data_IF_719876196051
#
_entry.id   IF_719876196051
#
_cell.length_a   1.000
_cell.length_b   1.000
_cell.length_c   1.000
_cell.angle_alpha   90.00
_cell.angle_beta   90.00
_cell.angle_gamma   90.00
#
_symmetry.space_group_name_H-M   'P 1'
#
loop_
_entity.id
_entity.type
_entity.pdbx_description
1 polymer ?
#
# COMPACT_ATOMS: atom_id res chain seq x y z
N UNK A 1 -4.26 -0.64 -15.61
CA UNK A 1 -3.90 0.48 -15.60
C UNK A 1 -4.72 0.98 -14.15
N UNK A 2 -4.25 1.63 -13.31
CA UNK A 2 -5.23 2.59 -12.00
C UNK A 2 -6.41 3.46 -12.71
N UNK A 3 -7.45 2.97 -12.28
CA UNK A 3 -8.35 4.00 -12.69
C UNK A 3 -9.33 4.87 -11.97
N UNK A 4 -8.81 4.13 -10.98
CA UNK A 4 -9.76 4.74 -9.37
C UNK A 4 -8.59 4.60 -8.04
N UNK A 5 -8.60 5.82 -7.56
CA UNK A 5 -8.08 5.93 -6.24
C UNK A 5 -8.98 6.86 -5.07
N UNK A 6 -8.49 6.03 -3.95
CA UNK A 6 -8.86 6.51 -2.65
C UNK A 6 -7.73 6.54 -1.68
N UNK A 7 -7.70 8.40 -1.32
CA UNK A 7 -6.88 8.11 -0.16
C UNK A 7 -7.02 8.93 0.81
N UNK A 8 -7.21 8.12 1.93
CA UNK A 8 -7.49 8.83 3.21
C UNK A 8 -6.40 9.02 4.37
N UNK A 9 -6.80 10.01 5.09
CA UNK A 9 -5.23 10.30 6.09
C UNK A 9 -4.18 10.61 5.78
N UNK A 10 -4.63 11.39 4.22
CA UNK A 10 -2.95 11.86 4.13
C UNK A 10 -2.48 13.05 3.73
N UNK A 11 -1.63 13.69 4.11
CA UNK A 11 -0.96 14.94 4.48
C UNK A 11 -1.93 16.20 4.41
N UNK A 12 -2.71 16.16 2.81
CA UNK A 12 -3.42 17.85 3.06
C UNK A 12 -5.27 16.93 2.78
N UNK A 13 -4.92 15.57 3.19
CA UNK A 13 -6.11 14.83 2.62
C UNK A 13 -7.11 14.47 3.68
N UNK A 14 -8.26 14.51 4.11
CA UNK A 14 -9.07 13.41 5.16
C UNK A 14 -9.13 12.61 4.18
N UNK A 15 -10.16 12.90 2.78
CA UNK A 15 -10.29 11.79 1.80
C UNK A 15 -10.19 12.62 0.52
N UNK A 16 -9.65 11.92 -0.21
CA UNK A 16 -9.57 12.10 -1.48
C UNK A 16 -10.40 11.24 -2.45
N UNK A 17 -11.06 10.95 -3.71
CA UNK A 17 -11.85 10.23 -4.39
C UNK A 17 -11.21 10.44 -5.81
N UNK A 18 -10.83 10.07 -6.45
CA UNK A 18 -10.81 10.09 -8.14
C UNK A 18 -10.68 9.30 -8.85
N UNK A 19 -11.62 9.19 -10.42
CA UNK A 19 -11.41 8.18 -11.32
C UNK A 19 -9.96 9.09 -12.26
N UNK A 20 -9.31 8.10 -12.92
CA UNK A 20 -8.05 8.53 -13.44
C UNK A 20 -8.45 7.81 -15.17
N UNK A 21 -8.21 8.79 -15.92
CA UNK A 21 -8.29 8.76 -17.27
C UNK A 21 -6.99 8.06 -17.80
N UNK A 22 -7.14 8.02 -19.23
CA UNK A 22 -5.38 7.90 -19.94
C UNK A 22 -4.60 9.08 -19.84
N UNK A 23 -5.60 9.99 -19.90
CA UNK A 23 -4.54 11.25 -19.74
C UNK A 23 -5.07 12.75 -17.87
N UNK A 24 -4.61 13.06 -17.51
CA UNK A 24 -4.92 13.12 -15.85
C UNK A 24 -4.65 14.62 -16.32
N UNK A 25 -4.81 15.66 -15.96
CA UNK A 25 -4.66 16.95 -15.69
C UNK A 25 -5.10 17.72 -14.17
N UNK A 26 -4.23 18.16 -13.57
CA UNK A 26 -3.86 18.23 -12.35
C UNK A 26 -3.90 20.12 -12.67
N UNK A 27 -4.99 20.85 -12.36
CA UNK A 27 -5.12 22.47 -12.05
C UNK A 27 -5.28 22.70 -10.76
N UNK A 28 -4.64 23.71 -10.10
CA UNK A 28 -5.02 24.05 -8.88
C UNK A 28 -4.31 25.50 -8.74
N UNK A 29 -4.53 26.65 -7.42
CA UNK A 29 -3.95 27.23 -7.09
C UNK A 29 -2.79 26.77 -6.04
N UNK A 30 -1.39 26.96 -5.73
CA UNK A 30 -0.38 26.62 -4.75
C UNK A 30 -1.22 26.01 -3.78
N UNK A 31 -0.68 25.23 -2.69
CA UNK A 31 -1.08 24.83 -1.67
C UNK A 31 -2.58 23.81 -1.68
N UNK A 32 -3.06 24.16 -2.79
CA UNK A 32 -4.18 22.48 -3.41
C UNK A 32 -4.01 21.50 -2.98
N UNK A 33 -2.82 20.86 -2.97
CA UNK A 33 -3.04 19.62 -2.67
C UNK A 33 -2.61 19.21 -3.60
N UNK A 34 -1.86 19.50 -4.61
CA UNK A 34 -1.73 19.06 -5.90
C UNK A 34 -0.22 17.60 -6.02
N UNK A 35 0.59 18.85 -5.14
CA UNK A 35 2.07 18.01 -4.57
C UNK A 35 1.93 16.94 -3.86
N UNK A 36 0.86 16.97 -2.47
CA UNK A 36 0.51 15.92 -1.60
C UNK A 36 -0.34 14.52 -2.59
N UNK A 37 -0.77 14.75 -3.48
CA UNK A 37 -1.09 13.76 -4.93
C UNK A 37 0.03 13.41 -4.93
N UNK A 38 1.00 13.60 -5.46
CA UNK A 38 2.15 12.88 -5.97
C UNK A 38 3.24 12.26 -5.15
N UNK A 39 2.77 12.98 -4.14
CA UNK A 39 3.40 12.20 -2.32
C UNK A 39 2.90 10.85 -2.51
N UNK A 40 1.45 11.13 -2.97
CA UNK A 40 0.63 9.86 -2.64
C UNK A 40 1.01 8.89 -3.84
N UNK A 41 0.98 9.18 -4.95
CA UNK A 41 1.89 8.02 -5.96
C UNK A 41 3.42 7.73 -5.46
N UNK A 42 3.85 8.12 -5.21
CA UNK A 42 5.01 8.28 -4.74
C UNK A 42 5.17 6.80 -3.64
N UNK A 43 4.47 6.89 -2.77
CA UNK A 43 3.72 6.10 -2.02
C UNK A 43 3.47 4.78 -2.53
N UNK A 44 2.43 4.73 -3.25
CA UNK A 44 2.26 3.93 -4.03
C UNK A 44 3.13 3.03 -5.02
N UNK A 45 3.98 3.85 -5.68
CA UNK A 45 5.63 3.36 -6.47
C UNK A 45 6.51 2.72 -5.20
N UNK A 46 7.12 3.24 -4.08
CA UNK A 46 7.57 2.71 -3.07
C UNK A 46 6.92 1.40 -2.46
N UNK A 47 5.29 1.59 -1.93
CA UNK A 47 5.26 0.08 -2.44
C UNK A 47 5.50 -1.04 -3.58
N UNK A 48 5.31 -0.90 -4.19
CA UNK A 48 5.32 -1.43 -5.77
C UNK A 48 6.97 -2.03 -5.68
N UNK A 49 7.90 -1.12 -5.55
CA UNK A 49 9.20 -1.85 -5.23
C UNK A 49 9.57 -2.11 -4.24
N UNK A 50 8.72 -2.76 -3.11
CA UNK A 50 8.97 -3.46 -2.03
C UNK A 50 10.26 -2.50 -1.01
N UNK A 51 9.59 -1.23 -0.70
CA UNK A 51 10.54 -1.11 0.75
C UNK A 51 9.62 -0.95 1.56
N UNK A 52 9.91 -0.71 2.65
CA UNK A 52 9.94 -0.53 4.07
C UNK A 52 9.03 0.25 4.06
N UNK A 53 7.89 0.54 4.98
CA UNK A 53 7.28 1.75 4.74
C UNK A 53 8.24 3.29 5.27
N UNK A 54 9.01 2.73 6.13
CA UNK A 54 9.59 4.25 6.65
C UNK A 54 10.75 4.74 5.82
N UNK A 55 11.18 3.32 4.93
CA UNK A 55 11.88 3.31 3.58
C UNK A 55 11.57 4.26 2.61
N UNK A 56 9.95 4.24 2.56
CA UNK A 56 9.21 4.79 1.50
C UNK A 56 9.12 6.17 1.63
N UNK A 57 8.88 6.45 2.92
CA UNK A 57 8.08 7.81 3.72
C UNK A 57 9.23 8.55 3.80
N UNK A 58 10.44 8.08 4.43
CA UNK A 58 11.61 8.73 4.78
C UNK A 58 13.18 8.55 3.97
N UNK A 59 12.89 7.61 3.41
CA UNK A 59 13.91 7.96 2.39
C UNK A 59 14.67 6.14 1.97
N UNK A 60 15.51 6.06 0.99
CA UNK A 60 16.45 4.61 1.30
C UNK A 60 17.96 4.93 0.84
N UNK A 61 19.07 5.16 1.09
CA UNK A 61 19.99 5.49 0.47
C UNK A 61 20.80 4.41 -0.67
N UNK A 62 21.58 4.74 -1.42
CA UNK A 62 22.22 3.85 -2.12
C UNK A 62 22.35 2.48 -1.37
N UNK A 63 22.08 1.83 -2.08
CA UNK A 63 23.33 0.58 -1.78
C UNK A 63 23.79 -0.27 -2.82
N UNK A 64 24.21 -1.13 -2.89
CA UNK A 64 24.91 -2.14 -3.53
C UNK A 64 23.97 -3.14 -4.72
N UNK A 65 23.00 -2.97 -3.91
CA UNK A 65 21.93 -3.38 -5.06
C UNK A 65 20.71 -2.73 -4.94
N UNK A 66 20.45 -1.45 -4.81
CA UNK A 66 19.35 -0.47 -5.11
C UNK A 66 19.66 1.14 -5.10
N UNK A 67 19.01 1.48 -5.98
CA UNK A 67 19.00 2.95 -6.16
C UNK A 67 18.84 3.65 -5.25
N UNK A 68 19.07 5.16 -4.80
CA UNK A 68 18.30 6.31 -4.13
C UNK A 68 16.84 6.62 -4.39
N UNK A 69 15.82 6.27 -2.87
CA UNK A 69 14.90 6.21 -3.15
C UNK A 69 14.42 7.68 -2.27
N UNK A 70 14.12 8.98 -2.92
CA UNK A 70 14.16 10.14 -2.24
C UNK A 70 13.03 10.11 -1.29
N UNK A 71 12.89 11.00 -0.15
CA UNK A 71 11.63 10.74 1.19
C UNK A 71 10.61 11.87 0.26
N UNK A 72 9.46 11.21 0.63
CA UNK A 72 8.49 12.02 0.79
C UNK A 72 8.53 13.35 1.46
N UNK A 73 8.17 15.01 1.11
CA UNK A 73 8.29 15.43 2.07
C UNK A 73 7.45 15.82 2.95
N UNK A 74 8.23 15.62 4.00
CA UNK A 74 8.21 15.85 5.28
C UNK A 74 8.03 14.41 5.90
N UNK A 75 8.51 13.49 5.33
CA UNK A 75 8.39 12.08 5.77
C UNK A 75 7.12 11.63 6.73
N UNK A 76 7.52 10.61 7.02
CA UNK A 76 6.90 10.20 8.62
C UNK A 76 5.90 10.79 9.38
N UNK A 77 6.75 12.01 9.75
CA UNK A 77 6.66 12.84 10.84
C UNK A 77 5.56 13.66 10.07
N UNK A 78 5.00 13.72 9.28
CA UNK A 78 4.43 14.42 8.13
C UNK A 78 3.34 14.07 7.08
N UNK A 79 3.40 12.80 7.14
CA UNK A 79 2.42 11.46 6.53
C UNK A 79 0.86 11.35 6.67
N UNK A 80 0.62 11.84 8.11
CA UNK A 80 -1.13 11.56 8.16
C UNK A 80 -1.59 13.02 8.48
N UNK A 81 -3.22 12.79 8.23
CA UNK A 81 -4.08 13.97 7.88
C UNK A 81 -3.96 15.20 9.01
N UNK A 82 -3.09 16.25 8.79
CA UNK A 82 -3.24 17.17 10.37
C UNK A 82 -4.33 18.10 9.77
N UNK A 83 -5.07 19.00 11.00
CA UNK A 83 -5.23 18.77 11.96
C UNK A 83 -6.56 17.15 12.38
N UNK A 84 -6.13 16.63 13.31
CA UNK A 84 -7.07 14.74 13.58
C UNK A 84 -7.19 13.29 13.15
N UNK A 85 -6.18 13.42 11.93
CA UNK A 85 -5.45 12.29 11.39
C UNK A 85 -4.36 11.33 11.86
N UNK A 86 -4.07 11.85 13.09
CA UNK A 86 -2.88 11.65 13.98
C UNK A 86 -3.65 10.21 14.75
N UNK A 87 -2.67 9.09 15.20
CA UNK A 87 -3.00 8.11 15.65
C UNK A 87 -3.94 6.86 14.92
N UNK A 88 -4.41 7.52 13.21
CA UNK A 88 -5.11 6.91 12.54
C UNK A 88 -4.28 6.79 11.45
N UNK A 89 -4.66 5.06 11.09
CA UNK A 89 -4.16 4.66 9.82
C UNK A 89 -3.96 5.85 8.45
N UNK A 90 -2.99 6.17 7.81
CA UNK A 90 -2.67 6.50 6.74
C UNK A 90 -3.48 5.27 5.46
N UNK A 91 -4.74 5.87 4.54
CA UNK A 91 -5.05 4.45 3.54
C UNK A 91 -4.80 4.97 2.23
N UNK A 92 -5.08 3.63 1.50
CA UNK A 92 -4.51 4.11 -0.05
C UNK A 92 -5.43 2.58 -0.75
N UNK A 93 -6.24 2.69 -1.33
CA UNK A 93 -7.23 2.45 -1.78
C UNK A 93 -7.04 2.44 -3.43
N UNK A 94 -6.92 1.35 -4.41
CA UNK A 94 -6.49 1.43 -6.13
C UNK A 94 -7.27 0.47 -6.71
N UNK A 95 -7.93 0.40 -7.78
CA UNK A 95 -8.70 -0.16 -8.46
C UNK A 95 -8.13 -0.04 -10.23
N UNK A 96 -8.32 -1.37 -10.98
CA UNK A 96 -8.25 -1.30 -12.34
C UNK A 96 -8.41 -2.21 -12.87
N UNK A 97 -8.50 -2.40 -14.24
CA UNK A 97 -8.03 -3.84 -14.80
C UNK A 97 -6.91 -4.31 -15.62
N UNK A 98 -6.87 -5.46 -15.88
CA UNK A 98 -5.62 -5.59 -16.69
C UNK A 98 -6.45 -5.51 -18.25
N UNK A 99 -5.00 -4.91 -18.55
CA UNK A 99 -5.46 -4.58 -20.73
C UNK A 99 -4.85 -6.15 -21.35
N UNK A 100 -5.02 -7.36 -20.54
CA UNK A 100 -4.83 -8.76 -21.62
C UNK A 100 -6.11 -9.24 -21.28
N UNK A 101 -6.61 -10.27 -22.40
CA UNK A 101 -7.50 -10.66 -22.76
C UNK A 101 -7.50 -12.29 -21.85
N UNK A 102 -8.42 -12.54 -20.89
CA UNK A 102 -9.45 -11.97 -20.36
C UNK A 102 -9.17 -10.75 -19.46
N UNK A 103 -9.93 -9.74 -19.70
CA UNK A 103 -9.51 -8.83 -18.67
C UNK A 103 -10.33 -8.75 -17.15
N UNK A 104 -9.17 -9.34 -16.02
CA UNK A 104 -9.56 -9.49 -15.29
C UNK A 104 -9.47 -7.99 -14.01
N UNK A 105 -10.67 -7.68 -13.46
CA UNK A 105 -10.87 -6.32 -12.85
C UNK A 105 -9.86 -6.54 -11.20
N UNK A 106 -9.04 -5.86 -10.85
CA UNK A 106 -8.08 -5.72 -9.64
C UNK A 106 -8.63 -4.63 -8.33
N UNK A 107 -8.34 -4.74 -7.56
CA UNK A 107 -8.53 -3.81 -6.62
C UNK A 107 -7.46 -3.83 -5.30
N UNK A 108 -6.53 -3.20 -4.77
CA UNK A 108 -5.29 -3.18 -3.69
C UNK A 108 -5.66 -2.28 -2.53
N UNK A 109 -5.91 -2.47 -1.32
CA UNK A 109 -6.26 -1.56 -0.61
C UNK A 109 -5.00 -1.59 0.38
N UNK A 110 -4.29 -0.89 0.95
CA UNK A 110 -3.22 -1.17 1.92
C UNK A 110 -3.77 0.18 2.81
N UNK A 111 -3.23 0.16 4.27
CA UNK A 111 -3.31 1.08 5.74
C UNK A 111 -2.14 0.76 6.43
N UNK A 112 -2.08 1.96 6.73
CA UNK A 112 -0.45 1.79 7.71
C UNK A 112 -0.82 3.11 8.22
N UNK A 113 0.48 2.74 9.58
CA UNK A 113 1.03 3.45 10.41
C UNK A 113 2.15 4.56 10.35
N UNK A 114 2.21 5.68 9.57
CA UNK A 114 2.96 6.35 9.40
C UNK A 114 4.08 6.48 10.21
N UNK A 115 4.10 7.30 11.38
CA UNK A 115 4.63 7.47 12.47
C UNK A 115 5.62 5.97 12.92
N UNK A 116 5.13 4.83 12.87
CA UNK A 116 5.69 3.72 13.02
C UNK A 116 5.83 2.72 12.12
N UNK A 117 6.06 3.35 10.95
CA UNK A 117 5.91 2.65 9.52
C UNK A 117 5.53 1.00 9.80
N UNK A 118 4.73 0.98 10.17
CA UNK A 118 4.05 -0.41 9.96
C UNK A 118 3.02 -0.79 9.54
N UNK A 119 2.45 -1.87 9.22
CA UNK A 119 1.07 -1.89 8.15
C UNK A 119 -0.05 -1.93 9.62
N UNK A 120 -0.96 -1.42 8.99
CA UNK A 120 -2.70 -1.60 9.98
C UNK A 120 -3.30 -2.52 8.66
N UNK A 121 -3.28 -2.84 7.59
CA UNK A 121 -4.60 -3.59 6.88
C UNK A 121 -3.74 -3.47 5.37
N UNK A 122 -4.10 -4.66 5.16
CA UNK A 122 -3.83 -5.21 3.39
C UNK A 122 -4.66 -5.88 2.54
N UNK A 123 -5.19 -5.54 1.20
CA UNK A 123 -5.97 -6.21 1.04
C UNK A 123 -5.41 -6.26 -0.89
N UNK A 124 -5.72 -7.79 -1.16
CA UNK A 124 -5.29 -7.62 -2.69
C UNK A 124 -6.32 -8.63 -3.50
N UNK A 125 -7.26 -7.79 -4.10
CA UNK A 125 -8.45 -9.28 -4.77
C UNK A 125 -8.28 -9.12 -6.30
N UNK A 126 -8.59 -9.99 -7.17
CA UNK A 126 -8.44 -10.49 -8.75
C UNK A 126 -9.47 -11.32 -8.65
N UNK A 127 -10.52 -11.01 -9.39
CA UNK A 127 -11.90 -11.94 -9.38
C UNK A 127 -12.40 -12.17 -7.64
N UNK A 128 -12.42 -13.40 -7.75
CA UNK A 128 -12.36 -14.37 -6.29
C UNK A 128 -11.56 -13.54 -5.22
N UNK A 129 -10.49 -12.52 -5.20
CA UNK A 129 -9.73 -12.65 -4.21
C UNK A 129 -8.17 -13.59 -3.84
N UNK A 130 -7.28 -12.72 -3.30
CA UNK A 130 -6.16 -13.01 -3.35
C UNK A 130 -5.82 -13.37 -2.01
N UNK A 131 -5.57 -12.23 -1.07
CA UNK A 131 -5.65 -12.27 0.11
C UNK A 131 -6.51 -10.73 0.69
N UNK A 132 -6.19 -10.85 2.20
CA UNK A 132 -6.68 -9.66 3.16
C UNK A 132 -6.39 -10.29 4.52
N UNK A 133 -6.05 -9.05 4.65
CA UNK A 133 -5.68 -9.04 6.62
C UNK A 133 -7.28 -8.64 7.59
N UNK A 134 -7.87 -8.53 6.96
CA UNK A 134 -9.85 -8.63 7.64
C UNK A 134 -10.16 -9.13 7.64
N UNK A 135 -11.12 -10.24 8.55
CA UNK A 135 -11.33 -9.36 10.22
C UNK A 135 -10.20 -10.16 11.08
N UNK A 136 -8.64 -10.58 10.99
CA UNK A 136 -7.85 -10.45 11.53
C UNK A 136 -7.72 -9.24 12.45
N UNK A 137 -7.15 -9.01 13.56
CA UNK A 137 -6.84 -8.61 14.26
C UNK A 137 -5.25 -8.55 14.53
N UNK A 138 -4.74 -7.75 13.82
CA UNK A 138 -3.41 -7.57 13.58
C UNK A 138 -2.87 -6.67 14.82
N UNK A 139 -2.62 -7.30 16.45
CA UNK A 139 -2.26 -6.59 17.38
C UNK A 139 -0.54 -6.23 17.12
N UNK A 140 -0.22 -4.66 17.01
CA UNK A 140 0.59 -4.23 17.05
C UNK A 140 2.04 -4.97 18.08
N UNK A 141 1.75 -5.29 18.99
CA UNK A 141 2.64 -6.12 19.80
C UNK A 141 3.36 -7.29 19.33
N UNK A 142 2.67 -8.19 18.43
CA UNK A 142 3.33 -9.60 17.33
C UNK A 142 4.51 -9.15 17.03
N UNK A 143 5.29 -9.78 16.12
CA UNK A 143 6.40 -9.93 15.88
C UNK A 143 6.23 -9.87 14.61
N UNK A 144 4.79 -10.28 13.72
CA UNK A 144 4.60 -10.22 12.44
C UNK A 144 3.34 -9.99 12.04
N UNK A 145 2.73 -9.56 10.79
CA UNK A 145 1.49 -9.07 9.96
C UNK A 145 0.98 -10.13 9.32
N UNK A 146 -0.86 -10.73 9.70
CA UNK A 146 -0.91 -11.82 9.33
C UNK A 146 -2.48 -11.32 8.02
N UNK A 147 -2.27 -12.31 7.38
CA UNK A 147 -3.51 -12.11 6.43
C UNK A 147 -4.15 -13.44 5.93
N UNK A 148 -4.88 -13.82 5.42
CA UNK A 148 -5.63 -14.86 5.31
C UNK A 148 -5.23 -14.86 3.24
N UNK A 149 -5.03 -15.68 3.04
CA UNK A 149 -4.59 -16.29 1.73
C UNK A 149 -5.99 -17.43 0.95
N UNK A 150 -6.20 -16.79 -0.15
CA UNK A 150 -7.27 -17.43 -0.85
C UNK A 150 -6.65 -18.52 -2.31
N UNK A 151 -5.73 -18.24 -2.59
CA UNK A 151 -5.28 -19.37 -4.16
C UNK A 151 -5.14 -20.66 -3.87
N UNK A 152 -5.85 -21.04 -3.04
CA UNK A 152 -5.33 -22.87 -3.04
C UNK A 152 -6.71 -23.26 -2.39
N UNK A 153 -7.37 -24.42 -3.10
CA UNK A 153 -8.26 -25.90 -3.02
C UNK A 153 -8.38 -25.67 -1.94
N UNK A 154 -8.46 -24.85 -0.64
CA UNK A 154 -8.44 -25.53 0.57
C UNK A 154 -9.55 -24.91 1.08
N UNK A 155 -10.74 -25.40 1.84
CA UNK A 155 -12.41 -25.22 2.42
C UNK A 155 -11.61 -23.79 3.58
N UNK A 156 -10.60 -23.71 3.84
CA UNK A 156 -10.55 -22.85 4.79
C UNK A 156 -9.43 -22.18 4.21
N UNK A 157 -9.33 -20.64 4.24
CA UNK A 157 -7.73 -19.95 3.55
C UNK A 157 -7.24 -20.01 4.56
N UNK A 158 -5.82 -20.32 4.24
CA UNK A 158 -4.46 -20.70 5.36
C UNK A 158 -4.09 -18.99 5.87
N UNK A 159 -4.21 -19.15 6.77
CA UNK A 159 -3.09 -18.00 7.19
C UNK A 159 -1.52 -17.34 7.34
N UNK A 160 -1.22 -16.55 6.80
CA UNK A 160 0.41 -16.60 6.51
C UNK A 160 0.72 -15.00 7.07
N UNK A 161 2.28 -15.26 7.50
CA UNK A 161 2.72 -14.35 8.72
C UNK A 161 3.87 -13.89 7.87
N UNK A 162 3.77 -12.52 8.03
CA UNK A 162 4.75 -11.36 7.32
C UNK A 162 5.29 -10.22 7.74
N UNK A 163 6.32 -9.46 7.04
CA UNK A 163 7.24 -8.23 7.82
C UNK A 163 6.21 -7.01 8.12
N UNK A 164 5.53 -7.00 9.05
CA UNK A 164 5.34 -5.82 9.56
C UNK A 164 5.25 -3.90 8.88
N UNK A 165 7.12 -4.05 8.26
CA UNK A 165 7.43 -3.03 7.79
C UNK A 165 6.98 -2.68 6.56
N UNK A 166 7.04 -4.21 5.50
CA UNK A 166 6.68 -4.22 4.13
C UNK A 166 5.59 -4.52 3.65
N UNK A 167 4.81 -3.99 2.97
CA UNK A 167 4.00 -4.52 1.98
C UNK A 167 3.91 -5.75 1.40
N UNK A 168 2.86 -6.26 2.00
CA UNK A 168 2.67 -7.99 2.04
C UNK A 168 3.08 -8.41 0.30
N UNK A 169 1.74 -7.92 -0.71
CA UNK A 169 1.86 -7.46 -2.42
C UNK A 169 3.55 -8.24 -2.28
N UNK A 170 4.63 -7.28 -2.20
CA UNK A 170 5.45 -7.54 -2.46
C UNK A 170 6.83 -8.35 -1.73
N UNK A 171 6.12 -8.91 -0.31
CA UNK A 171 6.70 -10.03 0.25
C UNK A 171 5.71 -11.58 -1.04
N UNK A 172 5.00 -11.76 -0.81
CA UNK A 172 4.51 -12.20 -1.69
C UNK A 172 4.97 -12.71 -3.02
N UNK A 173 5.32 -11.33 -3.81
CA UNK A 173 5.59 -11.53 -5.36
C UNK A 173 7.09 -11.83 -5.36
N UNK A 174 7.78 -11.57 -4.50
CA UNK A 174 9.39 -12.11 -4.58
C UNK A 174 9.61 -13.58 -3.54
N UNK A 175 8.45 -14.12 -3.45
CA UNK A 175 8.65 -15.62 -2.86
C UNK A 175 9.27 -15.38 -0.92
N UNK A 176 8.08 -14.93 -0.35
CA UNK A 176 8.39 -14.86 1.02
C UNK A 176 9.31 -16.11 1.08
N UNK A 177 10.69 -15.65 1.65
CA UNK A 177 11.80 -16.81 2.52
C UNK A 177 11.48 -18.27 2.25
N UNK A 178 11.38 -18.78 0.84
CA UNK A 178 11.57 -20.18 -0.03
C UNK A 178 10.38 -21.05 0.85
N UNK A 179 9.18 -20.62 1.51
CA UNK A 179 8.22 -21.67 2.10
C UNK A 179 7.10 -21.72 1.35
N UNK A 180 6.85 -21.07 0.08
CA UNK A 180 5.73 -21.17 -0.55
C UNK A 180 5.64 -21.83 -1.70
N UNK A 181 7.31 -21.91 -1.93
CA UNK A 181 7.09 -23.14 -3.32
C UNK A 181 6.78 -24.43 -3.41
N UNK A 182 6.66 -25.02 -2.36
CA UNK A 182 6.59 -26.30 -2.26
C UNK A 182 4.79 -26.32 -1.93
N UNK A 183 4.01 -27.20 -2.51
CA UNK A 183 2.76 -27.36 -2.00
C UNK A 183 1.80 -27.87 -3.85
#
# INVERSE_FOLDING_TARGET
>A
MIEHIVIENFKSFKQVNLRLGRLNLFVGTNASGKSNFFDALRVLQGIGNGFTIHEILDGKPRSATSEVWEPIRGGSARASFSPGGEGQPTSFHVEGQFNTPPSSAWSFSVGFSAREGRLCQERLTVDSGVYDSSPISNNPLEPFFEVRYYGGKKSRPPHLKFEKARPVLTQMARGGNGKWAKG
#
